data_IF_161122967218
#
_entry.id   IF_161122967218
#
_cell.length_a   1.000
_cell.length_b   1.000
_cell.length_c   1.000
_cell.angle_alpha   90.00
_cell.angle_beta   90.00
_cell.angle_gamma   90.00
#
_symmetry.space_group_name_H-M   'P 1'
#
loop_
_entity.id
_entity.type
_entity.pdbx_description
1 polymer ?
#
# COMPACT_ATOMS: atom_id res chain seq x y z
N UNK A 1 6.57 14.49 -0.59
CA UNK A 1 5.93 13.39 -1.25
C UNK A 1 4.82 13.24 -0.07
N UNK A 2 3.32 13.43 -0.74
CA UNK A 2 2.39 13.78 -0.16
C UNK A 2 2.21 11.89 0.79
N UNK A 3 1.34 11.76 1.83
CA UNK A 3 1.28 10.61 2.38
C UNK A 3 0.48 9.53 2.26
N UNK A 4 -0.74 10.84 1.05
CA UNK A 4 -1.60 9.38 0.48
C UNK A 4 -1.25 9.02 -0.84
N UNK A 5 -0.37 9.96 -1.15
CA UNK A 5 0.61 9.36 -3.12
C UNK A 5 1.52 7.69 -2.44
N UNK A 6 2.37 8.09 -1.46
CA UNK A 6 2.78 7.41 -0.99
C UNK A 6 2.30 5.95 -0.36
N UNK A 7 0.77 6.24 0.05
CA UNK A 7 -0.32 4.59 0.09
C UNK A 7 -0.57 4.64 -0.85
N UNK A 8 -0.29 5.24 -1.60
CA UNK A 8 -1.31 4.74 -3.01
C UNK A 8 -0.49 3.99 -3.75
N UNK A 9 0.76 4.48 -4.12
CA UNK A 9 1.99 3.86 -4.92
C UNK A 9 2.76 2.48 -4.10
N UNK A 10 2.82 2.52 -2.81
CA UNK A 10 3.23 1.23 -2.22
C UNK A 10 1.97 0.09 -2.16
N UNK A 11 0.90 0.69 -2.21
CA UNK A 11 -0.59 -0.29 -2.09
C UNK A 11 -0.37 -1.17 -3.28
N UNK A 12 -0.25 -0.11 -4.49
CA UNK A 12 -0.23 -0.52 -5.91
C UNK A 12 1.27 -1.29 -6.24
N UNK A 13 2.44 -1.17 -5.88
CA UNK A 13 3.12 -1.97 -5.68
C UNK A 13 3.26 -3.89 -5.47
N UNK A 14 2.84 -3.04 -4.18
CA UNK A 14 2.43 -4.67 -3.30
C UNK A 14 1.32 -5.60 -3.54
N UNK A 15 0.63 -5.01 -4.17
CA UNK A 15 -1.03 -5.61 -4.54
C UNK A 15 -0.43 -6.10 -5.98
N UNK A 16 0.16 -5.60 -7.12
CA UNK A 16 0.51 -6.08 -8.09
C UNK A 16 1.31 -7.29 -8.05
N UNK A 17 2.42 -7.51 -7.18
CA UNK A 17 3.32 -8.21 -6.88
C UNK A 17 2.35 -9.92 -6.51
N UNK A 18 1.42 -9.14 -5.26
CA UNK A 18 0.81 -10.65 -5.43
C UNK A 18 -0.33 -11.40 -6.40
N UNK A 19 -1.01 -9.91 -6.97
CA UNK A 19 -1.53 -10.59 -8.28
C UNK A 19 -0.69 -11.63 -9.17
N UNK A 20 0.59 -11.22 -9.41
CA UNK A 20 1.64 -11.54 -10.69
C UNK A 20 2.36 -12.92 -10.27
N UNK A 21 2.18 -12.75 -8.89
CA UNK A 21 3.10 -14.20 -8.19
C UNK A 21 2.45 -14.44 -7.20
N UNK A 22 1.53 -14.51 -6.70
CA UNK A 22 0.66 -15.62 -5.38
C UNK A 22 1.80 -16.07 -4.37
N UNK A 23 3.31 -15.60 -4.67
CA UNK A 23 4.22 -16.26 -3.92
C UNK A 23 4.59 -15.47 -2.41
N UNK A 24 4.96 -16.16 -1.57
CA UNK A 24 5.22 -15.88 -0.31
C UNK A 24 6.43 -14.43 -0.26
N UNK A 25 7.40 -15.16 -0.99
CA UNK A 25 8.52 -15.06 -0.58
C UNK A 25 8.50 -13.18 -1.36
N UNK A 26 8.29 -13.17 -2.71
CA UNK A 26 8.08 -12.07 -3.53
C UNK A 26 7.25 -10.87 -3.01
N UNK A 27 6.11 -11.54 -2.57
CA UNK A 27 4.91 -11.02 -2.00
C UNK A 27 5.68 -9.39 -0.21
N UNK A 28 6.77 -10.63 0.24
CA UNK A 28 7.43 -9.84 1.43
C UNK A 28 8.10 -9.21 1.11
N UNK A 29 8.95 -9.39 -0.07
CA UNK A 29 10.26 -8.58 -0.63
C UNK A 29 9.42 -7.14 -0.97
N UNK A 30 8.08 -7.21 -1.86
CA UNK A 30 7.89 -6.07 -2.40
C UNK A 30 7.55 -5.07 -1.34
N UNK A 31 6.32 -5.74 -0.16
CA UNK A 31 6.25 -5.35 0.81
C UNK A 31 7.58 -4.38 1.52
N UNK A 32 8.76 -5.24 2.10
CA UNK A 32 10.13 -4.22 2.48
C UNK A 32 10.17 -3.34 1.29
N UNK A 33 10.47 -3.53 0.04
CA UNK A 33 10.91 -2.36 -0.62
C UNK A 33 10.13 -1.23 -0.85
N UNK A 34 8.90 -1.48 -0.42
CA UNK A 34 7.90 -0.44 -0.27
C UNK A 34 8.01 0.67 0.72
N UNK A 35 8.21 -0.02 1.75
CA UNK A 35 8.51 0.34 3.03
C UNK A 35 9.58 1.23 2.94
N UNK A 36 10.54 0.48 2.46
CA UNK A 36 12.18 1.09 2.89
C UNK A 36 12.31 2.20 2.04
N UNK A 37 11.57 2.97 1.15
CA UNK A 37 11.41 3.73 -0.29
C UNK A 37 10.66 4.16 0.21
N UNK A 38 9.26 4.37 0.27
CA UNK A 38 8.55 5.40 0.55
C UNK A 38 7.19 5.51 1.71
N UNK A 39 7.82 4.42 2.91
CA UNK A 39 6.82 4.13 4.01
C UNK A 39 7.36 5.40 5.33
N UNK A 40 9.00 6.32 4.78
CA UNK A 40 9.36 7.62 5.45
C UNK A 40 7.72 8.38 5.39
N UNK A 41 7.24 8.88 4.38
CA UNK A 41 6.61 9.71 4.05
C UNK A 41 5.11 9.53 4.52
N UNK A 42 4.62 8.32 5.15
CA UNK A 42 3.68 7.86 5.11
C UNK A 42 3.04 6.71 6.39
N UNK A 43 4.26 5.96 7.00
CA UNK A 43 4.32 4.92 8.29
C UNK A 43 4.22 4.08 7.19
N UNK A 44 4.16 3.91 6.26
CA UNK A 44 3.60 2.64 5.25
C UNK A 44 2.81 1.66 5.26
N UNK A 45 1.71 1.72 5.60
CA UNK A 45 0.93 0.81 6.19
C UNK A 45 0.35 0.19 4.96
N UNK A 46 0.10 0.75 3.85
CA UNK A 46 -0.55 -0.09 2.37
C UNK A 46 -1.16 -1.00 2.97
N UNK A 47 -2.15 -0.85 3.60
CA UNK A 47 -3.14 -1.72 4.20
C UNK A 47 -4.26 -1.05 4.93
N UNK A 48 -5.73 -0.95 4.72
CA UNK A 48 -6.64 -0.70 5.67
C UNK A 48 -6.80 -0.99 7.16
N UNK A 49 -6.46 -2.68 7.35
CA UNK A 49 -6.50 -3.12 8.84
C UNK A 49 -5.50 -2.51 9.53
N UNK A 50 -4.13 -2.49 8.86
CA UNK A 50 -2.70 -2.32 9.26
C UNK A 50 -3.35 0.08 9.32
N UNK A 51 -3.91 1.08 8.90
CA UNK A 51 -4.14 1.91 9.07
C UNK A 51 -5.32 1.96 10.53
N UNK A 52 -6.11 1.17 10.37
CA UNK A 52 -6.57 1.06 11.41
C UNK A 52 -6.41 0.85 12.85
N UNK A 53 -5.33 0.04 13.19
CA UNK A 53 -4.24 -0.44 14.05
C UNK A 53 -3.38 0.54 14.14
N UNK A 54 -2.98 1.26 13.50
CA UNK A 54 -2.24 2.54 13.60
C UNK A 54 -2.81 3.49 13.96
N UNK A 55 -4.13 3.94 13.84
CA UNK A 55 -5.03 5.11 14.60
C UNK A 55 -5.07 4.75 16.00
N UNK A 56 -5.87 2.62 16.18
CA UNK A 56 -5.68 2.78 17.73
C UNK A 56 -4.42 2.66 18.68
N UNK A 57 -3.31 2.66 17.80
CA UNK A 57 -2.29 2.51 18.34
C UNK A 57 -1.94 4.12 18.89
N UNK A 58 -2.69 4.94 18.47
CA UNK A 58 -2.22 6.37 18.52
C UNK A 58 -1.17 6.43 17.34
N UNK A 59 -0.74 6.00 16.76
CA UNK A 59 0.57 6.46 15.69
C UNK A 59 -0.02 6.81 14.15
N UNK A 60 -1.43 6.99 13.94
CA UNK A 60 -1.47 8.00 12.84
C UNK A 60 -2.75 8.61 13.67
N UNK A 61 -2.83 9.73 13.01
CA UNK A 61 -4.34 10.94 13.51
C UNK A 61 -5.18 10.16 12.37
N UNK A 62 -6.50 10.18 13.67
CA UNK A 62 -7.86 9.47 12.82
C UNK A 62 -8.33 10.06 11.83
N UNK A 63 -8.11 11.53 11.38
CA UNK A 63 -8.40 12.26 10.55
C UNK A 63 -8.15 11.61 9.18
N UNK A 64 -6.69 11.08 9.11
CA UNK A 64 -6.04 10.56 8.00
C UNK A 64 -6.73 9.03 7.78
N UNK A 65 -7.23 8.36 8.35
CA UNK A 65 -7.77 7.49 8.29
C UNK A 65 -8.65 6.55 6.98
N UNK A 66 -9.30 7.59 6.76
CA UNK A 66 -10.17 7.71 5.46
C UNK A 66 -9.48 7.71 4.63
N UNK A 67 -8.71 9.09 4.48
CA UNK A 67 -8.03 9.45 3.37
C UNK A 67 -7.04 7.80 2.80
N UNK A 68 -6.44 7.26 3.93
CA UNK A 68 -5.62 6.36 3.50
C UNK A 68 -6.15 5.18 3.04
N UNK A 69 -7.48 4.92 3.78
CA UNK A 69 -8.19 3.62 2.92
C UNK A 69 -8.35 3.83 1.88
N UNK A 70 -8.96 4.81 1.72
CA UNK A 70 -9.25 5.47 -0.10
C UNK A 70 -7.97 5.48 -1.38
N UNK A 71 -6.27 5.98 -0.68
CA UNK A 71 -5.80 5.91 -1.23
C UNK A 71 -5.28 4.44 -1.15
N UNK A 72 -5.06 3.68 -0.88
CA UNK A 72 -4.78 2.13 -0.56
C UNK A 72 -6.10 1.27 -1.53
N UNK A 73 -7.11 1.76 -1.29
CA UNK A 73 -8.32 1.44 -2.57
C UNK A 73 -7.99 1.68 -3.87
N UNK A 74 -7.58 2.56 -4.21
CA UNK A 74 -7.40 3.00 -5.43
C UNK A 74 -5.58 2.38 -5.74
N UNK A 75 -4.79 2.73 -5.34
CA UNK A 75 -3.63 1.99 -5.58
C UNK A 75 -3.98 0.27 -6.10
N UNK A 76 -4.60 -0.31 -4.85
CA UNK A 76 -5.01 -1.49 -5.41
C UNK A 76 -5.64 -1.97 -7.11
N UNK A 77 -6.61 -0.89 -7.24
CA UNK A 77 -7.32 -0.81 -8.63
C UNK A 77 -6.61 -0.65 -9.67
N UNK A 78 -6.04 0.33 -8.87
CA UNK A 78 -4.70 0.46 -10.02
C UNK A 78 -3.71 -0.40 -10.71
N UNK A 79 -3.44 -1.18 -9.44
CA UNK A 79 -2.78 -2.50 -9.52
C UNK A 79 -2.96 -3.41 -10.13
N UNK A 80 -4.38 -3.76 -9.97
CA UNK A 80 -5.40 -4.62 -10.84
C UNK A 80 -5.46 -3.98 -12.31
N UNK A 81 -5.69 -2.91 -12.57
CA UNK A 81 -5.80 -2.55 -13.99
C UNK A 81 -4.49 -3.07 -14.76
N UNK A 82 -2.92 -2.75 -14.53
CA UNK A 82 -1.93 -2.95 -14.78
C UNK A 82 -1.46 -4.23 -14.70
N UNK A 83 -1.86 -4.87 -14.34
CA UNK A 83 -1.91 -6.33 -14.03
C UNK A 83 -2.43 -7.10 -15.36
N UNK A 84 -4.02 -6.84 -15.74
CA UNK A 84 -4.67 -7.09 -16.72
C UNK A 84 -3.76 -6.50 -18.27
N UNK A 85 -3.08 -5.36 -18.15
CA UNK A 85 -2.66 -5.27 -19.61
C UNK A 85 -1.51 -5.32 -19.67
N UNK A 86 -0.68 -5.60 -18.13
CA UNK A 86 1.17 -5.84 -18.73
C UNK A 86 0.45 -7.54 -18.85
N UNK A 87 0.60 -8.01 -19.75
CA UNK A 87 1.29 -9.19 -19.93
C UNK A 87 2.27 -10.27 -20.02
N UNK A 88 2.37 -10.53 -18.82
CA UNK A 88 3.95 -10.75 -18.20
C UNK A 88 3.82 -12.24 -18.55
#
# INVERSE_FOLDING_TARGET
MNKFVAEFLGTMFFLYVILATGSALPIGLALAVAIMTVGRYSGGNFNPAVSVMMVAAGKLPSDDLLPYILAQIAGGLCALELYKRVKV
#
